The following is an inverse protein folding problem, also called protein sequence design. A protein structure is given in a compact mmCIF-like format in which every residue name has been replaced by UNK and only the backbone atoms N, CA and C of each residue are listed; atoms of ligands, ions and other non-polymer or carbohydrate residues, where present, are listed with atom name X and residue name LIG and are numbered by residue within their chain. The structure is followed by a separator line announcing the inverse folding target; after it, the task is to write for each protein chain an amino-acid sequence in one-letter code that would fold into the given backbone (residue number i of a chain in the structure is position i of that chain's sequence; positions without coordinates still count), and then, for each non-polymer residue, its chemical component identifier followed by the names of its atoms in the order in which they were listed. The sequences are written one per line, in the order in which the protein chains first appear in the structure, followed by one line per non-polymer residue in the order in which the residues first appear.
data_IF_548735469069
#
_entry.id   IF_548735469069
#
_cell.length_a   1.000
_cell.length_b   1.000
_cell.length_c   1.000
_cell.angle_alpha   90.00
_cell.angle_beta   90.00
_cell.angle_gamma   90.00
#
_symmetry.space_group_name_H-M   'P 1'
#
loop_
_entity.id
_entity.type
_entity.pdbx_description
1 polymer ?
#
# COMPACT_ATOMS: atom_id res chain seq x y z
N UNK A 1 24.96 49.44 11.37
CA UNK A 1 24.17 48.48 12.10
C UNK A 1 24.14 47.11 10.84
N UNK A 2 24.97 46.57 10.57
CA UNK A 2 24.61 45.53 9.28
C UNK A 2 23.78 44.33 10.28
N UNK A 3 22.83 44.53 9.64
CA UNK A 3 21.57 43.11 10.35
C UNK A 3 22.19 41.73 9.19
N UNK A 4 23.23 41.22 9.75
CA UNK A 4 23.18 39.82 9.11
C UNK A 4 22.18 39.15 9.46
N UNK A 5 20.90 38.99 8.44
CA UNK A 5 20.44 37.94 7.76
C UNK A 5 20.69 36.52 8.14
N UNK A 6 21.46 35.80 9.55
CA UNK A 6 21.18 34.24 9.28
C UNK A 6 20.25 33.51 8.60
N UNK A 7 20.99 33.35 7.14
CA UNK A 7 20.41 32.12 6.26
C UNK A 7 20.04 31.10 7.05
N UNK A 8 19.03 30.40 7.73
CA UNK A 8 19.13 29.22 8.36
C UNK A 8 18.73 28.30 7.26
N UNK A 9 20.19 27.26 7.28
CA UNK A 9 20.48 26.19 6.11
C UNK A 9 18.70 25.52 6.09
N UNK A 10 18.51 25.41 4.94
CA UNK A 10 17.01 24.68 4.53
C UNK A 10 17.16 22.99 5.77
N UNK A 11 16.39 22.73 6.52
CA UNK A 11 16.58 21.25 7.27
C UNK A 11 16.47 19.97 5.99
N UNK A 12 17.31 18.95 6.39
CA UNK A 12 17.77 18.10 5.66
C UNK A 12 16.36 17.71 5.06
N UNK A 13 16.43 17.72 4.03
CA UNK A 13 14.87 17.32 3.43
C UNK A 13 14.75 15.50 3.10
N UNK A 14 13.96 15.28 3.82
CA UNK A 14 13.86 13.87 3.72
C UNK A 14 14.20 13.15 2.35
N UNK A 15 15.14 12.59 1.53
CA UNK A 15 15.39 12.50 0.34
C UNK A 15 14.13 11.00 0.03
N UNK A 16 13.39 10.82 -0.99
CA UNK A 16 13.42 9.41 -1.17
C UNK A 16 14.09 9.24 -2.44
N UNK A 17 14.89 8.30 -2.57
CA UNK A 17 15.74 7.60 -3.03
C UNK A 17 15.25 6.23 -3.44
N UNK A 18 15.50 5.85 -4.80
CA UNK A 18 15.30 4.60 -5.50
C UNK A 18 16.90 3.80 -5.63
N UNK A 19 16.79 3.14 -4.77
CA UNK A 19 18.24 2.18 -4.85
C UNK A 19 18.05 0.76 -5.32
N UNK A 20 18.89 0.54 -6.25
CA UNK A 20 19.28 -0.71 -7.01
C UNK A 20 20.28 -1.14 -6.22
N UNK A 21 20.97 -2.59 -5.43
CA UNK A 21 21.56 -2.24 -5.03
C UNK A 21 22.17 -3.36 -6.47
N UNK A 22 23.55 -3.04 -6.14
CA UNK A 22 24.81 -3.69 -7.10
C UNK A 22 24.79 -5.25 -7.17
N UNK A 23 24.18 -5.98 -6.00
CA UNK A 23 24.43 -7.03 -6.01
C UNK A 23 22.82 -7.70 -5.52
N UNK A 24 22.33 -8.69 -5.98
CA UNK A 24 21.00 -8.99 -6.01
C UNK A 24 20.93 -10.06 -4.60
N UNK A 25 19.82 -9.96 -4.57
CA UNK A 25 19.64 -10.98 -3.03
C UNK A 25 19.56 -12.22 -3.36
N UNK A 26 20.27 -13.44 -2.34
CA UNK A 26 20.97 -14.53 -2.31
C UNK A 26 19.36 -15.33 -1.92
N UNK A 27 18.10 -14.74 -1.39
CA UNK A 27 16.82 -15.08 -0.97
C UNK A 27 16.19 -15.80 -2.64
N UNK A 28 15.57 -16.99 -2.46
CA UNK A 28 15.13 -17.31 -3.55
C UNK A 28 13.24 -16.60 -3.85
N UNK A 29 13.51 -16.58 -5.09
CA UNK A 29 12.26 -16.41 -5.52
C UNK A 29 10.82 -16.50 -5.15
N UNK A 30 9.93 -15.29 -5.03
CA UNK A 30 8.42 -15.98 -5.07
C UNK A 30 7.89 -16.43 -6.04
N UNK A 31 7.01 -17.80 -6.26
CA UNK A 31 6.59 -18.27 -7.13
C UNK A 31 5.66 -16.95 -8.06
N UNK A 32 6.09 -17.15 -9.12
CA UNK A 32 5.00 -16.07 -10.08
C UNK A 32 3.60 -16.38 -10.40
N UNK A 33 3.32 -17.80 -10.45
CA UNK A 33 1.88 -18.19 -10.66
C UNK A 33 0.89 -17.73 -9.42
N UNK A 34 0.98 -17.35 -8.44
CA UNK A 34 0.25 -17.41 -7.39
C UNK A 34 -0.12 -15.46 -7.33
N UNK A 35 0.89 -14.90 -8.24
CA UNK A 35 0.63 -13.29 -8.38
C UNK A 35 -0.67 -13.73 -9.85
N UNK A 36 -0.23 -14.20 -10.92
CA UNK A 36 -1.08 -14.53 -12.21
C UNK A 36 -2.13 -15.12 -11.88
N UNK A 37 -2.41 -16.39 -11.30
CA UNK A 37 -3.60 -16.38 -10.18
C UNK A 37 -4.56 -15.28 -10.04
N UNK A 38 -3.97 -14.43 -9.41
CA UNK A 38 -4.39 -13.50 -8.27
C UNK A 38 -5.49 -12.55 -9.28
N UNK A 39 -4.29 -12.65 -10.18
CA UNK A 39 -4.37 -11.26 -11.60
C UNK A 39 -5.94 -11.94 -12.51
N UNK A 40 -5.62 -13.04 -13.03
CA UNK A 40 -6.59 -13.21 -13.71
C UNK A 40 -7.63 -13.70 -13.18
N UNK A 41 -7.44 -14.09 -11.62
CA UNK A 41 -9.02 -14.16 -10.66
C UNK A 41 -9.96 -12.65 -10.60
N UNK A 42 -9.00 -11.55 -10.20
CA UNK A 42 -9.24 -10.33 -10.35
C UNK A 42 -9.74 -9.60 -11.71
N UNK A 43 -9.35 -9.95 -13.08
CA UNK A 43 -9.43 -9.58 -14.09
C UNK A 43 -10.86 -10.47 -14.27
N UNK A 44 -10.96 -11.77 -14.12
CA UNK A 44 -12.66 -12.10 -14.51
C UNK A 44 -13.16 -11.71 -13.94
N UNK A 45 -13.63 -11.60 -12.47
CA UNK A 45 -14.07 -11.06 -11.73
C UNK A 45 -14.98 -9.56 -12.14
N UNK A 46 -13.64 -8.81 -12.67
CA UNK A 46 -14.07 -7.46 -13.21
C UNK A 46 -15.02 -7.90 -14.44
N UNK A 47 -15.01 -9.01 -15.14
CA UNK A 47 -15.80 -8.67 -16.42
C UNK A 47 -17.03 -9.30 -16.61
N UNK A 48 -17.08 -10.37 -15.16
CA UNK A 48 -18.75 -10.39 -14.61
C UNK A 48 -19.06 -9.10 -14.14
N UNK A 49 -18.86 -8.46 -13.05
CA UNK A 49 -19.21 -6.95 -13.05
C UNK A 49 -19.43 -6.44 -14.35
N UNK A 50 -18.95 -6.20 -15.29
CA UNK A 50 -19.03 -4.96 -16.24
C UNK A 50 -20.43 -5.63 -17.20
N UNK A 51 -20.07 -7.15 -17.23
CA UNK A 51 -21.58 -7.85 -17.86
C UNK A 51 -22.74 -7.44 -17.10
N UNK A 52 -22.78 -7.68 -16.06
CA UNK A 52 -24.06 -6.49 -15.28
C UNK A 52 -23.99 -5.24 -15.72
N UNK A 53 -23.17 -4.85 -15.40
CA UNK A 53 -23.25 -2.92 -15.30
C UNK A 53 -23.86 -3.03 -16.96
N UNK A 54 -23.45 -3.23 -17.80
CA UNK A 54 -24.13 -3.60 -19.17
C UNK A 54 -25.38 -3.54 -19.25
N UNK A 55 -25.77 -4.98 -18.48
CA UNK A 55 -27.68 -4.78 -18.67
C UNK A 55 -28.23 -3.36 -17.63
N UNK A 56 -27.51 -3.24 -16.77
CA UNK A 56 -28.27 -2.29 -16.12
C UNK A 56 -27.87 -0.49 -16.70
N UNK A 57 -26.97 -0.58 -17.40
CA UNK A 57 -26.83 0.91 -18.45
C UNK A 57 -27.71 0.53 -19.91
N UNK A 58 -28.03 -0.69 -20.04
CA UNK A 58 -29.50 -0.80 -21.09
C UNK A 58 -31.11 -0.30 -20.61
N UNK A 59 -30.59 -0.74 -19.08
CA UNK A 59 -32.26 -0.55 -18.74
C UNK A 59 -32.78 0.89 -18.99
N UNK A 60 -34.19 1.15 -18.92
CA UNK A 60 -34.90 2.32 -19.25
C UNK A 60 -35.05 3.54 -17.87
N UNK A 61 -34.34 2.79 -16.69
CA UNK A 61 -34.77 3.82 -15.82
C UNK A 61 -33.17 4.28 -15.19
N UNK A 62 -33.06 5.44 -15.33
CA UNK A 62 -31.99 6.64 -15.00
C UNK A 62 -31.17 5.94 -13.73
N UNK A 63 -32.28 5.70 -12.61
CA UNK A 63 -31.16 5.36 -11.43
C UNK A 63 -30.30 3.93 -11.76
N UNK A 64 -30.69 2.78 -12.35
CA UNK A 64 -30.34 1.82 -12.47
C UNK A 64 -29.36 2.05 -13.46
N UNK A 65 -29.82 2.61 -14.85
CA UNK A 65 -28.28 3.51 -15.57
C UNK A 65 -26.66 3.94 -14.64
N UNK A 66 -27.33 4.83 -14.05
CA UNK A 66 -26.34 5.73 -12.88
C UNK A 66 -25.31 4.44 -12.55
N UNK A 67 -26.47 3.62 -11.82
CA UNK A 67 -25.50 2.58 -11.04
C UNK A 67 -25.18 1.60 -12.02
N UNK A 68 -25.15 1.28 -12.97
CA UNK A 68 -24.32 0.58 -13.98
C UNK A 68 -23.03 1.10 -14.06
N UNK A 69 -22.99 2.55 -14.30
CA UNK A 69 -21.80 3.09 -14.82
C UNK A 69 -21.02 3.21 -13.23
N UNK A 70 -21.82 3.24 -12.44
CA UNK A 70 -20.28 3.84 -11.43
C UNK A 70 -20.04 2.39 -11.04
N UNK A 71 -20.68 1.10 -10.68
CA UNK A 71 -20.35 -0.15 -11.13
C UNK A 71 -19.22 -0.59 -11.77
N UNK A 72 -19.55 -0.19 -13.22
CA UNK A 72 -18.64 -0.26 -14.51
C UNK A 72 -17.13 -0.09 -14.10
N UNK A 73 -17.12 1.49 -13.49
CA UNK A 73 -16.22 2.57 -12.84
C UNK A 73 -15.18 1.30 -12.15
N UNK A 74 -16.03 1.64 -10.86
CA UNK A 74 -15.44 0.19 -9.71
C UNK A 74 -14.75 -0.91 -10.29
N UNK A 75 -15.26 -1.22 -11.19
CA UNK A 75 -14.59 -2.86 -11.64
C UNK A 75 -13.35 -2.22 -12.41
N UNK A 76 -13.13 -1.38 -13.45
CA UNK A 76 -12.53 -1.22 -14.19
C UNK A 76 -11.10 -0.27 -13.55
N UNK A 77 -11.56 0.25 -12.64
CA UNK A 77 -10.45 0.72 -11.86
C UNK A 77 -10.02 -0.05 -10.53
N UNK A 78 -10.60 -1.14 -9.92
CA UNK A 78 -10.01 -1.74 -8.72
C UNK A 78 -9.61 -3.12 -9.94
N UNK A 79 -9.60 -3.50 -10.75
CA UNK A 79 -8.81 -4.10 -12.15
C UNK A 79 -7.81 -3.37 -11.77
N UNK A 80 -7.56 -2.56 -12.64
CA UNK A 80 -6.63 -1.05 -13.08
C UNK A 80 -5.56 -1.55 -11.52
N UNK A 81 -6.55 -0.84 -10.38
CA UNK A 81 -5.83 -1.00 -8.87
C UNK A 81 -5.01 -1.99 -8.84
N UNK A 82 -5.49 -3.57 -8.72
CA UNK A 82 -4.94 -4.52 -8.45
C UNK A 82 -3.65 -4.84 -9.59
N UNK A 83 -3.65 -4.98 -10.49
CA UNK A 83 -2.62 -4.65 -11.96
C UNK A 83 -1.47 -3.82 -11.51
N UNK A 84 -1.83 -2.32 -11.05
CA UNK A 84 -0.69 -2.01 -10.54
C UNK A 84 0.10 -2.18 -9.44
N UNK A 85 -0.83 -2.92 -8.66
CA UNK A 85 -0.14 -3.07 -7.20
C UNK A 85 0.53 -4.59 -7.44
N UNK A 86 0.12 -5.66 -7.76
CA UNK A 86 0.30 -6.77 -8.13
C UNK A 86 1.31 -6.89 -8.83
N UNK A 87 1.16 -6.03 -10.10
CA UNK A 87 2.64 -6.32 -11.28
C UNK A 87 3.64 -5.04 -11.17
N UNK A 88 3.60 -4.59 -9.59
CA UNK A 88 4.52 -3.31 -9.52
C UNK A 88 5.73 -4.20 -9.57
N UNK A 89 7.25 -3.53 -10.53
CA UNK A 89 8.18 -4.31 -10.25
C UNK A 89 9.26 -3.71 -9.03
N UNK A 90 9.08 -4.65 -8.52
CA UNK A 90 9.75 -4.31 -6.36
C UNK A 90 11.63 -5.04 -7.11
N UNK A 91 11.66 -6.34 -8.02
CA UNK A 91 12.69 -7.33 -7.82
C UNK A 91 13.75 -6.02 -8.49
N UNK A 92 14.79 -6.49 -7.10
CA UNK A 92 16.34 -5.79 -7.51
C UNK A 92 15.90 -4.57 -6.67
N UNK A 93 14.94 -3.72 -6.63
CA UNK A 93 14.66 -2.74 -6.25
C UNK A 93 14.29 -2.23 -4.73
N UNK A 94 14.78 -1.15 -3.80
CA UNK A 94 14.82 -0.75 -2.56
C UNK A 94 14.12 0.76 -2.82
N UNK A 95 12.84 0.87 -2.43
CA UNK A 95 12.21 2.24 -2.45
C UNK A 95 12.73 2.57 -0.91
N UNK A 96 13.60 3.75 -0.54
CA UNK A 96 13.55 4.38 0.67
C UNK A 96 13.64 5.81 0.77
N UNK A 97 13.50 6.34 1.84
CA UNK A 97 13.37 7.26 2.40
C UNK A 97 14.32 7.72 3.75
N UNK A 98 15.41 8.14 3.12
CA UNK A 98 16.16 8.40 4.35
C UNK A 98 16.34 9.72 5.03
N UNK A 99 16.41 9.58 6.59
CA UNK A 99 16.72 10.65 7.72
C UNK A 99 17.31 10.50 8.47
N UNK A 100 18.11 11.34 8.84
CA UNK A 100 18.75 11.40 10.03
C UNK A 100 18.43 10.63 11.20
N UNK A 101 19.70 9.07 11.29
CA UNK A 101 19.19 8.06 12.14
C UNK A 101 17.81 7.36 11.75
N UNK A 102 17.48 7.17 10.26
CA UNK A 102 16.23 6.85 10.02
C UNK A 102 16.16 6.22 8.61
N UNK A 103 15.54 5.06 8.17
CA UNK A 103 15.41 4.64 6.84
C UNK A 103 13.88 3.92 6.98
N UNK A 104 13.25 4.86 6.35
CA UNK A 104 11.84 4.66 5.88
C UNK A 104 11.22 3.74 4.69
N UNK A 105 11.09 2.46 4.93
CA UNK A 105 10.26 2.03 3.10
C UNK A 105 9.03 1.85 3.33
N UNK A 106 8.94 2.80 1.81
CA UNK A 106 7.14 2.84 2.46
C UNK A 106 6.48 2.06 1.25
N UNK A 107 4.76 2.58 1.36
CA UNK A 107 4.16 1.98 0.50
C UNK A 107 4.42 2.45 -0.95
N UNK A 108 3.63 1.67 -2.21
CA UNK A 108 4.09 2.43 -3.55
C UNK A 108 3.12 3.67 -3.62
N UNK A 109 4.17 4.46 -4.47
CA UNK A 109 3.61 5.87 -4.86
C UNK A 109 2.20 5.98 -5.59
N UNK A 110 1.69 4.32 -6.20
CA UNK A 110 0.26 4.80 -6.72
C UNK A 110 -0.66 4.53 -6.25
N UNK A 111 -0.57 3.96 -4.38
CA UNK A 111 -1.24 3.32 -3.73
C UNK A 111 -2.38 4.50 -3.25
N UNK A 112 -1.85 6.16 -3.14
CA UNK A 112 -2.76 6.65 -2.25
C UNK A 112 -3.54 7.51 -3.31
N UNK A 113 -3.18 7.20 -4.87
CA UNK A 113 -3.94 7.60 -6.06
C UNK A 113 -5.52 7.15 -6.02
N UNK A 114 -4.61 5.97 -6.02
CA UNK A 114 -5.64 4.56 -6.26
C UNK A 114 -6.88 4.25 -5.38
N UNK A 115 -6.14 4.60 -3.82
CA UNK A 115 -7.10 4.72 -3.27
C UNK A 115 -8.12 5.83 -3.19
N UNK A 116 -7.65 6.99 -2.83
CA UNK A 116 -8.38 8.11 -3.38
C UNK A 116 -9.55 7.89 -5.02
N UNK A 117 -9.22 7.60 -5.57
CA UNK A 117 -10.18 7.32 -6.89
C UNK A 117 -10.87 5.99 -6.65
N UNK A 118 -10.20 5.15 -5.94
CA UNK A 118 -12.03 4.02 -5.38
C UNK A 118 -12.42 4.22 -4.59
N UNK A 119 -12.15 4.89 -3.64
CA UNK A 119 -12.77 5.39 -2.22
C UNK A 119 -13.90 6.84 -3.18
N UNK A 120 -13.63 7.78 -3.91
CA UNK A 120 -14.53 8.36 -4.74
C UNK A 120 -15.64 7.53 -5.48
N UNK A 121 -15.12 6.37 -6.21
CA UNK A 121 -16.17 6.04 -7.21
C UNK A 121 -16.89 5.42 -6.16
N UNK A 122 -16.72 4.25 -5.05
CA UNK A 122 -17.71 3.73 -4.02
C UNK A 122 -18.74 4.68 -3.27
N UNK A 123 -18.40 5.95 -2.77
CA UNK A 123 -19.01 7.29 -2.46
C UNK A 123 -20.17 7.59 -2.99
N UNK A 124 -20.14 7.37 -4.75
CA UNK A 124 -20.90 7.68 -5.26
C UNK A 124 -21.93 6.56 -5.90
N UNK A 125 -21.76 5.35 -5.35
CA UNK A 125 -23.09 4.73 -4.89
C UNK A 125 -24.39 5.45 -4.25
N UNK A 126 -24.03 6.37 -3.63
CA UNK A 126 -25.13 6.86 -2.93
C UNK A 126 -26.32 7.78 -3.90
N UNK A 127 -25.56 8.06 -5.18
CA UNK A 127 -26.25 8.27 -6.44
C UNK A 127 -27.47 7.54 -6.85
N UNK A 128 -27.35 6.64 -7.43
CA UNK A 128 -28.67 5.95 -7.32
C UNK A 128 -29.78 5.67 -6.70
N UNK A 129 -29.81 5.53 -5.53
CA UNK A 129 -30.47 5.44 -4.70
C UNK A 129 -31.27 7.01 -4.63
N UNK A 130 -30.38 7.99 -4.49
CA UNK A 130 -30.92 9.22 -4.33
C UNK A 130 -31.74 9.35 -5.55
N UNK A 131 -31.13 8.99 -6.98
CA UNK A 131 -32.05 9.83 -7.70
C UNK A 131 -33.53 8.56 -8.04
N UNK A 132 -33.70 7.32 -7.38
CA UNK A 132 -34.71 6.55 -7.28
C UNK A 132 -35.49 6.79 -6.15
N UNK A 133 -35.13 7.53 -5.13
CA UNK A 133 -36.16 8.35 -3.95
C UNK A 133 -36.92 9.92 -4.93
N UNK A 134 -35.95 10.45 -5.47
CA UNK A 134 -36.32 11.66 -6.19
C UNK A 134 -37.45 11.24 -7.09
N UNK A 135 -37.17 10.43 -7.88
CA UNK A 135 -38.24 9.92 -9.03
C UNK A 135 -40.04 9.18 -8.17
N UNK A 136 -39.12 8.98 -7.38
CA UNK A 136 -40.99 8.42 -6.82
C UNK A 136 -40.64 6.64 -7.01
N UNK A 137 -40.05 6.02 -7.70
CA UNK A 137 -39.36 4.76 -8.04
C UNK A 137 -38.58 3.79 -7.26
N UNK A 138 -38.15 4.46 -6.27
CA UNK A 138 -37.90 3.62 -5.19
C UNK A 138 -38.63 2.23 -4.85
N UNK A 139 -40.31 2.32 -4.81
CA UNK A 139 -40.55 0.96 -4.56
C UNK A 139 -40.34 -0.34 -5.93
N UNK A 140 -40.10 -0.13 -6.52
CA UNK A 140 -39.17 -0.56 -7.75
C UNK A 140 -38.36 -1.22 -7.93
N UNK A 141 -37.44 -0.96 -7.06
CA UNK A 141 -36.08 -1.44 -6.97
C UNK A 141 -36.40 -2.72 -5.47
N UNK A 142 -35.24 -4.06 -5.47
CA UNK A 142 -35.43 -4.78 -4.70
C UNK A 142 -34.70 -4.12 -3.36
N UNK A 143 -35.36 -4.43 -2.09
CA UNK A 143 -34.93 -3.73 -1.02
C UNK A 143 -33.07 -3.86 -0.91
N UNK A 144 -32.53 -4.79 -1.26
CA UNK A 144 -31.13 -4.98 -1.79
C UNK A 144 -30.38 -4.00 -2.58
N UNK A 145 -31.34 -3.68 -3.45
CA UNK A 145 -30.80 -3.02 -4.75
C UNK A 145 -30.44 -1.36 -4.45
N UNK A 146 -30.77 -1.09 -3.10
CA UNK A 146 -31.09 0.27 -2.40
C UNK A 146 -29.77 0.43 -1.44
N UNK A 147 -30.25 -0.75 -0.71
CA UNK A 147 -29.50 -1.29 0.74
C UNK A 147 -28.21 -1.40 0.24
N UNK A 148 -27.90 -2.25 -0.52
CA UNK A 148 -26.31 -2.51 -0.50
C UNK A 148 -25.45 -0.93 -1.14
N UNK A 149 -26.08 -0.16 -2.29
CA UNK A 149 -25.04 0.63 -2.29
C UNK A 149 -25.11 1.52 -1.39
N UNK A 150 -26.14 1.91 -1.27
CA UNK A 150 -26.16 2.81 -0.05
C UNK A 150 -25.47 2.47 1.47
N UNK A 151 -25.25 1.20 2.12
CA UNK A 151 -24.64 0.69 2.73
C UNK A 151 -22.93 1.38 2.28
N UNK A 152 -21.95 0.68 1.03
CA UNK A 152 -20.81 0.62 0.64
C UNK A 152 -20.59 2.06 0.46
N UNK A 153 -21.59 2.68 -0.16
CA UNK A 153 -21.28 4.13 -0.37
C UNK A 153 -21.15 5.11 1.01
N UNK A 154 -21.92 5.06 2.20
CA UNK A 154 -21.78 5.48 3.80
C UNK A 154 -20.37 4.95 4.38
N UNK A 155 -20.02 3.54 4.06
CA UNK A 155 -18.75 3.49 4.46
C UNK A 155 -17.50 3.79 3.61
N UNK A 156 -17.78 4.20 2.49
CA UNK A 156 -16.67 4.45 1.42
C UNK A 156 -16.49 6.12 1.86
N UNK A 157 -17.70 6.90 2.22
CA UNK A 157 -17.58 8.35 2.40
C UNK A 157 -16.31 8.79 3.30
N UNK A 158 -16.14 8.05 4.69
CA UNK A 158 -15.16 8.26 5.48
C UNK A 158 -13.53 8.52 5.01
N UNK A 159 -13.84 7.10 4.45
CA UNK A 159 -12.75 6.51 3.20
C UNK A 159 -11.72 7.80 2.61
N UNK A 160 -13.34 8.34 1.75
CA UNK A 160 -12.72 9.24 0.55
C UNK A 160 -12.17 10.49 1.13
N UNK A 161 -13.17 10.81 2.54
CA UNK A 161 -12.52 12.20 2.99
C UNK A 161 -11.20 12.02 3.63
N UNK A 162 -11.03 10.72 4.37
CA UNK A 162 -9.15 10.90 4.67
C UNK A 162 -8.21 10.40 4.07
N UNK A 163 -8.50 9.76 2.42
CA UNK A 163 -7.69 10.00 1.33
C UNK A 163 -7.53 11.59 0.81
N UNK A 164 -8.33 12.37 0.41
CA UNK A 164 -8.29 13.23 0.08
C UNK A 164 -7.43 14.48 1.23
N UNK A 165 -8.57 14.46 2.34
CA UNK A 165 -7.51 14.80 3.15
C UNK A 165 -5.82 14.62 3.95
N UNK A 166 -5.67 14.03 3.10
CA UNK A 166 -4.29 13.14 3.42
C UNK A 166 -4.27 12.58 4.83
N UNK A 167 -4.85 12.56 5.47
CA UNK A 167 -5.07 11.30 6.70
C UNK A 167 -5.10 9.95 6.45
N UNK A 168 -5.05 9.34 5.07
CA UNK A 168 -4.91 8.08 5.01
C UNK A 168 -3.56 7.99 5.74
N UNK A 169 -3.55 6.60 6.43
CA UNK A 169 -2.49 6.11 6.92
C UNK A 169 -1.68 4.75 6.00
N UNK A 170 -0.74 4.94 5.20
CA UNK A 170 -0.09 3.99 4.49
C UNK A 170 0.73 3.47 4.91
N UNK A 171 0.94 1.79 4.90
CA UNK A 171 1.83 0.86 5.27
C UNK A 171 3.66 1.38 4.77
N UNK A 172 4.49 1.41 6.25
CA UNK A 172 5.54 1.59 5.74
C UNK A 172 6.64 0.71 6.90
N UNK A 173 7.27 0.48 6.80
CA UNK A 173 8.74 0.01 7.75
C UNK A 173 9.72 0.82 8.07
N UNK A 174 9.65 1.51 9.23
CA UNK A 174 10.76 2.51 9.55
C UNK A 174 12.01 1.49 10.50
N UNK A 175 13.22 1.96 9.92
CA UNK A 175 14.95 1.34 10.69
C UNK A 175 15.19 2.72 11.44
N UNK A 176 15.88 2.29 12.44
CA UNK A 176 16.16 3.54 13.54
C UNK A 176 17.03 2.39 14.31
N UNK A 177 18.63 3.42 15.16
CA UNK A 177 19.36 2.33 15.70
C UNK A 177 18.83 1.60 16.69
N UNK A 178 17.47 1.98 17.00
CA UNK A 178 17.16 1.39 18.15
C UNK A 178 16.09 0.01 18.23
N UNK A 179 15.56 0.02 16.72
CA UNK A 179 14.89 -1.03 16.36
C UNK A 179 14.11 -0.87 15.19
N UNK A 180 13.28 -2.14 15.10
CA UNK A 180 12.05 -1.86 13.69
C UNK A 180 10.51 -1.50 14.00
N UNK A 181 10.29 -0.71 13.07
CA UNK A 181 8.86 -0.39 13.24
C UNK A 181 8.02 -0.42 12.07
N UNK A 182 6.67 -1.45 12.33
CA UNK A 182 6.09 -1.07 10.92
C UNK A 182 4.36 -0.53 11.56
N UNK A 183 4.21 0.49 10.88
CA UNK A 183 2.90 0.95 10.47
C UNK A 183 2.01 0.80 9.47
N UNK A 184 1.38 0.07 10.04
CA UNK A 184 -0.34 -0.37 8.55
C UNK A 184 -1.22 -0.12 9.12
N UNK A 185 -2.27 -0.81 7.97
CA UNK A 185 -3.45 -0.74 8.20
C UNK A 185 -4.39 -1.23 9.48
N UNK A 186 -3.63 -2.33 10.60
CA UNK A 186 -4.10 -2.85 11.57
C UNK A 186 -3.17 -1.90 12.93
N UNK A 187 -2.66 -1.05 12.79
CA UNK A 187 -1.42 -0.47 13.83
C UNK A 187 -0.66 -0.18 13.76
N UNK A 188 0.26 0.18 14.69
CA UNK A 188 1.63 0.00 14.65
C UNK A 188 2.05 -1.49 15.52
N UNK A 189 3.52 -1.35 14.92
CA UNK A 189 4.22 -2.58 15.81
C UNK A 189 5.52 -2.00 15.81
N UNK A 190 6.10 -3.07 16.51
CA UNK A 190 7.51 -1.65 16.93
C UNK A 190 8.31 -3.21 17.62
N UNK A 191 9.83 -3.71 17.27
CA UNK A 191 10.90 -4.58 17.71
C UNK A 191 11.90 -3.84 18.30
N UNK A 192 12.75 -4.27 19.01
CA UNK A 192 13.83 -3.63 19.48
C UNK A 192 14.87 -4.49 18.74
N UNK A 193 15.73 -4.28 17.81
CA UNK A 193 17.04 -5.09 17.49
C UNK A 193 17.21 -6.43 18.65
N UNK A 194 17.73 -6.08 19.59
CA UNK A 194 18.06 -7.18 20.45
C UNK A 194 16.76 -8.20 20.68
N UNK A 195 15.85 -8.34 20.56
CA UNK A 195 14.77 -9.03 20.57
C UNK A 195 14.32 -9.96 19.11
N UNK A 196 14.82 -9.31 18.08
CA UNK A 196 15.01 -9.67 16.79
C UNK A 196 16.13 -10.89 16.37
N UNK A 197 15.36 -12.35 16.59
CA UNK A 197 16.09 -13.20 16.43
C UNK A 197 16.44 -13.93 15.06
N UNK A 198 15.54 -13.23 14.19
CA UNK A 198 15.16 -14.41 12.71
C UNK A 198 14.44 -13.36 12.40
N UNK A 199 14.87 -12.89 10.53
CA UNK A 199 14.23 -12.18 9.69
C UNK A 199 14.17 -13.34 8.90
N UNK A 200 12.56 -13.81 7.97
CA UNK A 200 12.48 -15.02 7.38
C UNK A 200 11.44 -14.20 6.43
N UNK A 201 11.25 -14.67 5.21
CA UNK A 201 10.47 -14.41 4.10
C UNK A 201 9.39 -16.01 4.01
N UNK A 202 8.21 -15.71 4.50
CA UNK A 202 7.24 -17.07 4.31
C UNK A 202 6.36 -16.78 3.18
N UNK A 203 6.16 -17.20 1.67
CA UNK A 203 5.44 -16.90 0.66
C UNK A 203 5.86 -15.48 0.33
N UNK A 204 5.02 -14.50 0.82
CA UNK A 204 4.66 -13.21 0.49
C UNK A 204 4.57 -12.11 1.50
N UNK A 205 5.56 -12.84 2.84
CA UNK A 205 5.35 -11.74 3.56
C UNK A 205 6.52 -12.03 4.55
N UNK A 206 7.33 -10.43 5.31
CA UNK A 206 8.34 -10.64 5.84
C UNK A 206 7.73 -11.34 7.29
N UNK A 207 8.57 -11.72 7.75
CA UNK A 207 8.14 -12.16 9.18
C UNK A 207 9.34 -12.05 10.10
N UNK A 208 9.49 -10.96 11.11
CA UNK A 208 10.17 -10.42 12.36
C UNK A 208 9.86 -11.65 13.14
N UNK A 209 11.05 -12.47 14.21
CA UNK A 209 10.48 -13.46 14.99
C UNK A 209 11.33 -13.22 16.30
N UNK A 210 10.63 -13.40 17.82
CA UNK A 210 11.37 -13.43 19.20
C UNK A 210 12.30 -14.33 19.21
N UNK A 211 12.95 -14.02 20.60
CA UNK A 211 13.86 -15.58 20.91
C UNK A 211 12.29 -16.76 21.41
N UNK A 212 11.48 -16.44 21.53
CA UNK A 212 10.40 -17.60 22.27
C UNK A 212 10.18 -17.44 20.66
N UNK A 213 10.49 -17.62 19.78
CA UNK A 213 9.33 -17.58 18.64
C UNK A 213 8.35 -16.82 18.36
N UNK A 214 7.81 -15.83 19.10
CA UNK A 214 6.56 -15.52 19.00
C UNK A 214 7.05 -14.52 17.92
N UNK A 215 5.99 -13.92 17.06
CA UNK A 215 5.92 -13.17 15.70
C UNK A 215 5.76 -11.72 16.40
N UNK A 216 7.22 -11.01 16.10
CA UNK A 216 7.12 -9.48 16.50
C UNK A 216 6.40 -8.43 15.52
N UNK A 217 6.94 -8.37 14.02
CA UNK A 217 6.11 -8.00 12.97
C UNK A 217 6.26 -8.84 11.75
N UNK A 218 4.95 -8.87 10.95
CA UNK A 218 4.68 -9.74 9.97
C UNK A 218 3.94 -8.89 9.26
N UNK A 219 5.03 -8.19 7.85
CA UNK A 219 4.51 -7.76 7.00
C UNK A 219 3.92 -8.10 5.68
N UNK A 220 3.04 -7.87 4.86
CA UNK A 220 2.78 -8.77 3.72
C UNK A 220 4.07 -7.27 2.55
N UNK A 221 4.88 -8.62 1.78
CA UNK A 221 5.84 -8.14 0.60
C UNK A 221 5.51 -7.00 -0.36
N UNK A 222 3.95 -7.13 -0.22
CA UNK A 222 3.55 -6.34 -1.67
C UNK A 222 2.91 -4.25 -0.41
N UNK A 223 2.85 -4.92 0.62
CA UNK A 223 2.29 -3.76 1.19
C UNK A 223 3.41 -2.23 1.22
N UNK A 224 4.94 -3.06 0.72
CA UNK A 224 6.08 -1.70 0.70
C UNK A 224 6.34 -1.69 -1.02
N UNK A 225 6.82 -0.65 -1.22
CA UNK A 225 7.40 -0.72 -2.32
C UNK A 225 8.58 -1.16 -3.06
N UNK A 226 9.72 -1.59 -1.93
CA UNK A 226 10.77 -2.24 -1.97
C UNK A 226 10.53 -3.78 -2.52
N UNK A 227 11.38 -4.50 -2.89
CA UNK A 227 11.87 -5.99 -2.77
C UNK A 227 11.70 -6.25 -1.64
N UNK A 228 11.45 -7.56 -1.16
CA UNK A 228 11.01 -8.05 0.07
C UNK A 228 12.05 -8.78 0.20
N UNK A 229 12.90 -9.52 -0.75
CA UNK A 229 14.40 -9.93 -0.55
C UNK A 229 15.31 -8.95 0.01
N UNK A 230 15.44 -8.17 -1.12
CA UNK A 230 16.30 -7.22 -0.55
C UNK A 230 15.90 -6.26 1.17
N UNK A 231 15.00 -6.27 1.32
CA UNK A 231 14.53 -5.50 2.45
C UNK A 231 15.28 -6.46 3.55
N UNK A 232 14.42 -7.91 3.70
CA UNK A 232 14.89 -8.58 4.66
C UNK A 232 16.31 -9.14 4.40
N UNK A 233 17.47 -8.58 3.60
CA UNK A 233 18.91 -8.85 3.69
C UNK A 233 19.43 -7.56 4.44
N UNK A 234 18.71 -6.28 4.34
CA UNK A 234 18.79 -5.28 5.31
C UNK A 234 18.74 -5.50 6.34
N UNK A 235 17.65 -6.24 6.79
CA UNK A 235 17.00 -6.01 8.35
C UNK A 235 17.60 -7.14 8.73
N UNK A 236 18.63 -8.43 8.35
CA UNK A 236 19.24 -9.23 8.68
C UNK A 236 20.79 -8.96 8.53
N UNK A 237 21.13 -7.35 8.16
CA UNK A 237 22.66 -6.77 8.00
C UNK A 237 22.35 -6.22 9.43
N UNK A 238 21.57 -5.40 9.69
CA UNK A 238 21.49 -4.60 11.17
C UNK A 238 20.92 -5.52 12.41
N UNK A 239 20.38 -6.65 12.21
CA UNK A 239 20.66 -7.77 12.97
C UNK A 239 21.72 -7.71 13.62
N UNK A 240 22.07 -8.61 12.90
CA UNK A 240 23.71 -9.65 12.91
C UNK A 240 24.71 -8.34 13.03
N UNK A 241 24.61 -7.24 12.64
CA UNK A 241 25.91 -6.27 12.94
C UNK A 241 25.44 -5.38 13.66
N UNK A 242 25.11 -5.30 15.24
CA UNK A 242 24.85 -4.36 15.90
C UNK A 242 25.87 -3.07 15.71
N UNK A 243 27.21 -3.17 15.82
CA UNK A 243 27.69 -1.63 15.25
C UNK A 243 27.73 -0.98 14.36
N UNK A 244 26.79 -1.58 13.19
CA UNK A 244 26.15 -0.83 11.82
C UNK A 244 24.99 -0.31 11.97
N UNK A 245 24.43 0.12 13.19
CA UNK A 245 22.60 0.39 13.62
C UNK A 245 22.91 1.99 13.70
N UNK A 246 24.71 2.23 13.96
CA UNK A 246 24.75 3.73 14.07
C UNK A 246 24.64 4.71 12.70
N UNK A 247 24.94 3.42 11.75
CA UNK A 247 25.08 3.83 10.44
C UNK A 247 22.96 4.21 9.81
N UNK A 248 22.42 3.92 10.57
CA UNK A 248 20.85 3.52 10.12
C UNK A 248 20.81 5.14 9.49
N UNK A 249 20.52 5.68 8.49
CA UNK A 249 20.09 6.77 7.82
C UNK A 249 20.58 6.98 6.85
N UNK A 250 20.96 8.60 6.27
CA UNK A 250 21.50 9.09 5.16
C UNK A 250 22.92 8.41 4.88
N UNK A 251 23.74 8.03 6.12
CA UNK A 251 25.03 7.33 5.87
C UNK A 251 24.77 5.49 5.22
N UNK A 252 23.79 5.26 5.46
CA UNK A 252 23.51 3.87 5.09
C UNK A 252 23.20 3.82 3.21
N UNK A 253 22.93 4.80 3.04
CA UNK A 253 22.44 5.01 1.54
C UNK A 253 23.97 4.64 0.69
N UNK A 254 24.83 4.67 0.83
CA UNK A 254 26.25 4.39 -0.21
C UNK A 254 26.79 3.12 0.39
N UNK A 255 26.20 2.13 1.11
CA UNK A 255 26.20 0.86 1.56
C UNK A 255 24.87 -0.17 0.56
N UNK A 256 23.83 0.55 0.96
CA UNK A 256 22.36 0.20 -0.01
C UNK A 256 23.03 -0.78 -1.65
N UNK A 257 23.39 1.14 -2.03
CA UNK A 257 23.62 1.24 -3.73
C UNK A 257 25.07 0.13 -4.04
N UNK A 258 25.81 -0.28 -2.86
CA UNK A 258 26.75 -1.14 -3.22
C UNK A 258 26.58 -2.47 -2.82
N UNK A 259 25.32 -2.78 -2.47
CA UNK A 259 24.61 -4.43 -2.33
C UNK A 259 25.75 -4.78 -0.91
N UNK A 260 25.85 -4.00 -0.22
CA UNK A 260 26.58 -4.48 0.63
C UNK A 260 25.94 -4.89 2.00
N UNK A 261 24.86 -6.33 1.43
CA UNK A 261 24.15 -6.38 2.52
C UNK A 261 23.93 -7.65 3.29
N UNK A 262 25.33 -8.30 2.97
CA UNK A 262 26.14 -9.83 3.61
C UNK A 262 26.91 -9.44 4.56
#
# INVERSE_FOLDING_TARGET
MGLGVRVTDPAPTAQRRVVRPARPSARAGQPRSAVVTLVALTVLLALAVLAGAAVLIASSSPATAVLGVVLAGLAVGGAAAAVLVLGHPRAGRLEVVAEPARLTFPAPAALPWVNRGLATLASLLIVPPGIALAQGTAGDLPLFGLATPTVVAALALPAAVRAWSGRARYSHLVLDPDGVRFVGARGERAARWDDVRRVQLRGARLHLSGADGSVLIDVGARDLASDARLLADVLDLYRRRPALRGEIGEAALPRLERGDLA
#
